data_IF_058415469155
#
_entry.id   IF_058415469155
#
_cell.length_a   1.000
_cell.length_b   1.000
_cell.length_c   1.000
_cell.angle_alpha   90.00
_cell.angle_beta   90.00
_cell.angle_gamma   90.00
#
_symmetry.space_group_name_H-M   'P 1'
#
loop_
_entity.id
_entity.type
_entity.pdbx_description
1 polymer ?
#
# COMPACT_ATOMS: atom_id res chain seq x y z
N UNK A 1 -1.89 3.63 -15.66
CA UNK A 1 -2.69 4.99 -16.39
C UNK A 1 -4.06 5.49 -16.51
N UNK A 2 -4.69 4.00 -16.89
CA UNK A 2 -6.60 3.83 -16.56
C UNK A 2 -7.14 4.16 -15.11
N UNK A 3 -6.31 3.52 -14.44
CA UNK A 3 -7.06 3.46 -13.24
C UNK A 3 -7.44 5.15 -12.55
N UNK A 4 -5.79 6.21 -13.16
CA UNK A 4 -6.24 7.04 -12.30
C UNK A 4 -6.99 8.09 -12.97
N UNK A 5 -7.17 7.94 -14.51
CA UNK A 5 -8.47 8.33 -15.46
C UNK A 5 -9.58 8.01 -15.34
N UNK A 6 -9.65 6.36 -14.38
CA UNK A 6 -11.07 6.13 -13.97
C UNK A 6 -11.32 6.84 -12.50
N UNK A 7 -10.61 7.13 -11.58
CA UNK A 7 -10.72 8.04 -10.42
C UNK A 7 -10.78 9.06 -10.48
N UNK A 8 -10.26 9.83 -11.67
CA UNK A 8 -10.28 11.26 -12.42
C UNK A 8 -12.00 11.41 -12.90
N UNK A 9 -12.58 10.70 -13.55
CA UNK A 9 -13.63 10.38 -13.95
C UNK A 9 -14.69 10.40 -12.86
N UNK A 10 -14.43 9.30 -12.27
CA UNK A 10 -15.69 8.90 -11.50
C UNK A 10 -15.52 9.25 -9.58
N UNK A 11 -14.70 10.26 -9.95
CA UNK A 11 -14.53 10.91 -7.92
C UNK A 11 -13.80 9.33 -7.52
N UNK A 12 -14.02 9.27 -6.24
CA UNK A 12 -13.69 8.12 -5.16
C UNK A 12 -14.83 8.03 -4.33
N UNK A 13 -15.78 7.32 -4.54
CA UNK A 13 -17.17 7.37 -3.24
C UNK A 13 -17.27 6.81 -1.90
N UNK A 14 -17.16 7.78 -1.11
CA UNK A 14 -17.07 7.65 0.32
C UNK A 14 -15.73 8.51 0.76
N UNK A 15 -14.88 8.99 -0.17
CA UNK A 15 -14.37 10.06 0.01
C UNK A 15 -14.38 11.99 -0.30
N UNK A 16 -13.69 12.91 0.12
CA UNK A 16 -13.89 13.90 -0.67
C UNK A 16 -13.27 14.12 -2.08
N UNK A 17 -12.81 13.07 -2.95
CA UNK A 17 -12.64 13.24 -4.19
C UNK A 17 -13.76 12.77 -5.16
N UNK A 18 -13.89 14.25 -5.56
CA UNK A 18 -15.17 14.28 -6.74
C UNK A 18 -15.00 14.14 -7.98
N UNK A 19 -16.04 14.15 -8.72
CA UNK A 19 -15.68 13.20 -10.42
C UNK A 19 -15.09 14.59 -10.62
N UNK A 20 -14.09 14.68 -11.86
CA UNK A 20 -13.46 15.85 -12.64
C UNK A 20 -14.01 15.92 -14.20
N UNK A 21 -15.31 14.92 -14.15
CA UNK A 21 -15.62 14.43 -15.30
C UNK A 21 -16.18 15.56 -16.66
N UNK A 22 -16.68 17.05 -15.45
CA UNK A 22 -17.00 18.44 -16.21
C UNK A 22 -15.80 19.27 -16.96
N UNK A 23 -14.29 18.74 -16.20
CA UNK A 23 -13.53 19.65 -16.93
C UNK A 23 -13.05 19.13 -18.05
N UNK A 24 -12.34 19.89 -19.04
CA UNK A 24 -12.02 19.15 -20.46
C UNK A 24 -10.83 18.14 -20.50
N UNK A 25 -10.96 17.33 -21.17
CA UNK A 25 -10.66 16.21 -21.39
C UNK A 25 -8.67 15.99 -21.28
N UNK A 26 -8.25 17.15 -22.04
CA UNK A 26 -6.93 17.58 -22.47
C UNK A 26 -6.55 18.16 -20.90
N UNK A 27 -7.30 18.65 -19.63
CA UNK A 27 -6.48 18.95 -18.25
C UNK A 27 -6.87 17.76 -17.38
N UNK A 28 -7.63 16.87 -17.73
CA UNK A 28 -7.38 15.75 -17.02
C UNK A 28 -6.33 14.68 -17.35
N UNK A 29 -5.65 14.97 -18.73
CA UNK A 29 -5.13 14.06 -18.96
C UNK A 29 -3.71 14.90 -18.24
N UNK A 30 -3.70 16.06 -18.68
CA UNK A 30 -2.37 16.93 -17.77
C UNK A 30 -2.43 16.28 -16.72
N UNK A 31 -3.40 16.41 -15.59
CA UNK A 31 -3.40 15.98 -14.30
C UNK A 31 -3.47 14.55 -14.22
N UNK A 32 -3.55 13.58 -14.76
CA UNK A 32 -3.06 12.48 -14.75
C UNK A 32 -1.58 12.16 -14.88
N UNK A 33 -1.13 13.01 -16.11
CA UNK A 33 0.31 12.97 -16.45
C UNK A 33 1.26 13.58 -15.02
N UNK A 34 0.75 14.69 -14.52
CA UNK A 34 1.13 15.25 -13.18
C UNK A 34 1.17 14.24 -12.17
N UNK A 35 0.57 13.59 -11.69
CA UNK A 35 0.35 12.49 -10.65
C UNK A 35 1.02 11.43 -11.08
N UNK A 36 1.06 10.90 -11.94
CA UNK A 36 2.09 9.93 -12.41
C UNK A 36 3.56 10.51 -12.55
N UNK A 37 3.97 11.68 -12.89
CA UNK A 37 5.32 12.50 -12.61
C UNK A 37 5.82 12.51 -10.88
N UNK A 38 4.56 13.27 -10.16
CA UNK A 38 4.79 12.83 -8.60
C UNK A 38 5.34 10.72 -8.15
N UNK A 39 4.59 10.33 -8.85
CA UNK A 39 4.87 8.78 -8.68
C UNK A 39 5.77 8.17 -8.88
N UNK A 40 6.40 8.62 -10.38
CA UNK A 40 7.77 8.61 -10.81
C UNK A 40 8.67 8.88 -10.13
N UNK A 41 8.96 9.33 -8.88
CA UNK A 41 10.10 10.08 -8.51
C UNK A 41 10.28 8.91 -6.95
N UNK A 42 11.82 8.25 -7.34
CA UNK A 42 12.75 7.42 -7.00
C UNK A 42 12.86 6.17 -6.40
N UNK A 43 12.94 5.55 -7.73
CA UNK A 43 13.58 3.98 -7.01
C UNK A 43 13.24 3.72 -5.85
N UNK A 44 12.49 2.96 -5.55
CA UNK A 44 12.14 2.60 -4.25
C UNK A 44 13.75 1.67 -3.69
N UNK A 45 14.55 1.69 -2.90
CA UNK A 45 15.54 0.86 -2.32
C UNK A 45 15.10 -0.40 -2.80
N UNK A 46 15.83 -1.32 -3.09
CA UNK A 46 15.77 -3.15 -3.01
C UNK A 46 15.42 -3.13 -1.72
N UNK A 47 14.66 -4.66 -0.99
CA UNK A 47 14.66 -5.00 -0.02
C UNK A 47 15.54 -5.92 -0.06
N UNK A 48 15.97 -5.39 1.31
CA UNK A 48 17.50 -6.33 1.70
C UNK A 48 17.21 -7.93 1.83
N UNK A 49 17.79 -8.61 1.34
CA UNK A 49 17.01 -9.99 1.27
C UNK A 49 17.59 -10.80 2.79
N UNK A 50 18.79 -10.20 3.79
CA UNK A 50 18.70 -10.61 5.04
C UNK A 50 17.68 -9.86 6.02
N UNK A 51 16.99 -9.28 5.64
CA UNK A 51 15.68 -8.57 6.38
C UNK A 51 14.73 -9.82 5.89
N UNK A 52 14.40 -9.90 5.27
CA UNK A 52 12.92 -10.92 4.80
C UNK A 52 13.20 -11.62 5.81
N UNK A 53 13.75 -12.53 6.00
CA UNK A 53 13.12 -13.94 7.26
C UNK A 53 12.89 -13.06 8.41
N UNK A 54 13.43 -12.15 9.08
CA UNK A 54 13.44 -11.21 10.14
C UNK A 54 11.86 -10.90 10.29
N UNK A 55 11.56 -9.87 9.21
CA UNK A 55 10.37 -8.93 8.84
C UNK A 55 9.51 -10.29 8.47
N UNK A 56 9.27 -11.72 7.98
CA UNK A 56 9.04 -12.79 7.72
C UNK A 56 8.00 -13.16 9.02
N UNK A 57 8.82 -13.29 10.31
CA UNK A 57 8.48 -13.41 11.91
C UNK A 57 7.83 -12.90 11.97
N UNK A 58 8.37 -11.49 12.36
CA UNK A 58 7.49 -10.11 12.98
C UNK A 58 6.22 -10.26 12.25
N UNK A 59 6.30 -10.26 11.11
CA UNK A 59 4.75 -10.46 10.14
C UNK A 59 3.85 -11.23 10.82
N UNK A 60 4.25 -12.45 10.71
CA UNK A 60 3.56 -14.11 11.36
C UNK A 60 2.99 -13.50 12.63
N UNK A 61 3.91 -13.50 13.60
CA UNK A 61 3.47 -12.66 15.02
C UNK A 61 2.59 -11.52 14.86
N UNK A 62 2.77 -10.74 14.54
CA UNK A 62 1.93 -9.11 14.55
C UNK A 62 0.89 -8.73 13.88
N UNK A 63 1.39 -8.93 13.01
CA UNK A 63 0.42 -8.71 11.57
C UNK A 63 -0.45 -9.44 10.74
N UNK A 64 -0.11 -10.70 10.99
CA UNK A 64 -0.90 -11.28 10.05
C UNK A 64 -2.07 -11.72 9.80
N UNK A 65 -2.73 -11.87 12.02
CA UNK A 65 -4.07 -11.89 12.02
C UNK A 65 -4.92 -10.63 11.39
N UNK A 66 -4.62 -9.78 10.89
CA UNK A 66 -5.75 -8.71 10.04
C UNK A 66 -5.15 -8.83 8.77
N UNK A 67 -3.77 -8.59 8.64
CA UNK A 67 -3.53 -8.60 6.87
C UNK A 67 -3.47 -9.66 6.07
N UNK A 68 -3.64 -10.96 6.72
CA UNK A 68 -2.96 -12.14 6.42
C UNK A 68 -1.99 -13.19 6.23
N UNK A 69 -1.89 -14.24 5.70
CA UNK A 69 -0.58 -14.55 6.23
C UNK A 69 0.09 -14.63 4.83
N UNK A 70 -1.02 -13.89 3.71
CA UNK A 70 0.05 -13.83 2.48
C UNK A 70 -0.25 -12.17 2.20
N UNK A 71 -0.70 -11.45 3.09
CA UNK A 71 -0.49 -9.83 3.01
C UNK A 71 -1.83 -9.73 1.95
N UNK A 72 -3.14 -10.22 1.78
CA UNK A 72 -3.86 -10.06 0.99
C UNK A 72 -5.40 -8.92 1.78
N UNK A 73 -4.62 -8.90 3.16
CA UNK A 73 -5.62 -8.10 4.17
C UNK A 73 -7.18 -9.06 4.25
N UNK A 74 -6.87 -10.14 4.32
CA UNK A 74 -7.88 -11.85 4.64
C UNK A 74 -7.45 -12.27 5.43
N UNK A 75 -6.89 -11.35 6.82
CA UNK A 75 -6.19 -12.16 8.56
C UNK A 75 -7.80 -12.40 8.94
N UNK A 76 -7.68 -13.47 9.72
CA UNK A 76 -8.79 -14.27 10.81
C UNK A 76 -9.79 -13.18 11.28
N UNK A 77 -8.73 -11.80 11.64
CA UNK A 77 -9.74 -11.19 12.26
C UNK A 77 -10.36 -9.68 11.56
N UNK A 78 -9.92 -9.93 9.92
CA UNK A 78 -10.32 -8.80 8.73
C UNK A 78 -12.18 -8.28 8.79
N UNK A 79 -12.88 -9.71 9.07
CA UNK A 79 -14.11 -9.30 8.79
C UNK A 79 -15.24 -8.57 10.26
N UNK A 80 -14.18 -8.72 11.16
CA UNK A 80 -14.46 -8.31 12.37
C UNK A 80 -14.14 -6.58 12.46
N UNK A 81 -13.20 -6.12 11.76
CA UNK A 81 -12.86 -4.79 11.36
C UNK A 81 -14.05 -3.50 10.36
N UNK A 82 -13.89 -2.64 11.40
CA UNK A 82 -15.04 -1.26 10.39
C UNK A 82 -14.17 -0.62 9.61
N UNK A 83 -13.00 -1.37 9.17
CA UNK A 83 -12.11 -0.87 7.78
C UNK A 83 -11.23 -2.12 7.61
N UNK A 84 -11.26 -2.54 5.95
CA UNK A 84 -10.50 -3.33 5.51
C UNK A 84 -8.98 -2.96 5.96
N UNK A 85 -8.08 -4.35 6.25
CA UNK A 85 -6.79 -4.31 6.66
C UNK A 85 -5.99 -3.63 5.01
N UNK A 86 -5.33 -3.21 4.83
CA UNK A 86 -4.37 -3.44 3.17
C UNK A 86 -3.84 -4.58 2.25
N UNK A 87 -4.36 -4.53 1.10
CA UNK A 87 -4.18 -5.67 0.69
C UNK A 87 -2.54 -5.38 -0.34
N UNK A 88 -1.69 -5.72 0.41
CA UNK A 88 -0.14 -5.86 0.07
C UNK A 88 0.61 -6.52 -1.50
N UNK A 89 -0.61 -7.30 -1.47
CA UNK A 89 -0.09 -8.28 -2.82
C UNK A 89 -0.84 -7.19 -4.22
N UNK A 90 -1.81 -6.16 -4.40
CA UNK A 90 -2.46 -5.65 -4.57
C UNK A 90 -1.99 -4.12 -4.65
N UNK A 91 -1.56 -3.66 -3.80
CA UNK A 91 -1.19 -2.07 -3.49
C UNK A 91 0.55 -2.16 -2.80
N UNK A 92 1.19 -1.78 -3.73
CA UNK A 92 2.91 -1.62 -3.82
C UNK A 92 2.55 -0.32 -2.23
N UNK A 93 3.06 -0.52 -1.28
CA UNK A 93 3.49 0.07 -0.09
C UNK A 93 4.72 0.28 -0.08
N UNK A 94 5.42 1.97 0.08
CA UNK A 94 6.63 2.94 -0.23
C UNK A 94 7.37 2.58 1.59
N UNK A 95 8.62 2.24 1.30
CA UNK A 95 9.09 2.15 2.51
C UNK A 95 9.16 3.18 3.32
N UNK A 96 9.17 4.53 3.28
CA UNK A 96 8.83 5.74 3.98
C UNK A 96 7.37 5.46 4.94
N UNK A 97 6.34 5.24 3.87
CA UNK A 97 4.98 5.10 4.59
C UNK A 97 4.54 4.01 4.69
N UNK A 98 5.23 2.57 5.41
CA UNK A 98 5.01 2.01 5.82
C UNK A 98 5.27 1.79 7.11
N UNK A 99 7.08 2.41 7.26
CA UNK A 99 7.51 2.92 8.52
C UNK A 99 6.47 4.24 9.34
N UNK A 100 6.20 5.39 8.59
CA UNK A 100 5.10 6.33 9.29
C UNK A 100 4.09 5.22 9.95
N UNK A 101 3.32 3.98 8.92
CA UNK A 101 2.28 3.96 9.94
C UNK A 101 2.29 2.61 10.76
N UNK A 102 3.96 2.03 10.92
CA UNK A 102 4.15 1.19 11.67
C UNK A 102 4.83 2.42 13.17
N UNK A 103 5.18 3.20 13.07
CA UNK A 103 5.29 4.19 13.93
C UNK A 103 3.85 5.47 14.14
N UNK A 104 3.25 5.26 14.38
CA UNK A 104 1.90 6.41 14.26
C UNK A 104 0.80 5.63 14.20
N UNK A 105 0.37 3.97 13.80
CA UNK A 105 -0.92 3.72 13.22
C UNK A 105 -1.63 4.55 12.08
N UNK A 106 -2.68 4.14 12.61
CA UNK A 106 -3.68 4.61 11.10
C UNK A 106 -5.17 4.74 12.00
N UNK A 107 -5.12 6.28 11.94
CA UNK A 107 -6.40 7.19 12.64
C UNK A 107 -7.76 6.63 12.21
N UNK A 108 -8.12 6.27 13.36
CA UNK A 108 -9.64 5.89 12.86
C UNK A 108 -9.76 4.55 12.35
N UNK A 109 -8.43 3.77 12.83
CA UNK A 109 -8.82 2.01 12.54
C UNK A 109 -7.97 1.55 13.96
N UNK A 110 -7.79 0.15 14.09
CA UNK A 110 -7.78 -0.86 14.97
C UNK A 110 -6.04 -0.76 14.42
N UNK A 111 -5.06 -0.21 13.57
CA UNK A 111 -3.62 -0.16 13.10
C UNK A 111 -3.11 0.56 14.39
N UNK A 112 -2.97 0.29 15.33
CA UNK A 112 -1.80 1.03 16.39
C UNK A 112 -0.89 1.20 15.93
N UNK A 113 0.21 1.89 16.54
CA UNK A 113 1.45 2.31 16.61
C UNK A 113 1.85 1.17 17.27
N UNK A 114 3.24 0.57 16.68
CA UNK A 114 4.19 -0.38 17.37
C UNK A 114 5.55 0.09 17.41
N UNK A 115 5.34 1.31 17.98
CA UNK A 115 6.72 2.15 18.42
C UNK A 115 7.13 1.13 20.35
N UNK A 116 6.40 0.95 20.77
CA UNK A 116 6.14 0.11 21.93
C UNK A 116 6.48 -1.15 22.04
N UNK A 117 5.91 -1.97 21.29
CA UNK A 117 5.59 -3.33 20.98
C UNK A 117 7.23 -4.21 20.30
N UNK A 118 7.80 -2.88 19.06
CA UNK A 118 8.65 -3.49 17.86
C UNK A 118 9.46 -2.43 18.16
N UNK A 119 10.64 -3.13 18.22
CA UNK A 119 12.10 -2.33 18.01
C UNK A 119 12.20 -1.73 16.66
N UNK A 120 13.07 -0.65 16.23
CA UNK A 120 13.35 0.29 14.87
C UNK A 120 13.96 -0.77 13.99
N UNK A 121 14.73 -1.69 14.28
CA UNK A 121 15.40 -2.89 13.33
C UNK A 121 13.60 -3.78 12.97
N UNK A 122 12.71 -4.26 14.28
CA UNK A 122 11.79 -5.07 13.33
C UNK A 122 11.28 -4.27 13.05
N UNK A 123 10.75 -3.36 12.87
CA UNK A 123 9.68 -2.15 11.93
C UNK A 123 10.36 -2.31 11.09
N UNK A 124 11.79 -1.89 10.55
CA UNK A 124 11.92 -1.70 9.36
C UNK A 124 12.06 -3.04 8.34
N UNK A 125 12.44 -4.24 9.16
CA UNK A 125 12.80 -5.43 9.03
C UNK A 125 11.18 -5.97 8.10
N UNK A 126 10.11 -5.74 9.09
CA UNK A 126 8.62 -5.57 8.71
C UNK A 126 8.01 -4.98 7.34
N UNK A 127 8.74 -3.48 7.90
CA UNK A 127 8.04 -3.07 6.60
C UNK A 127 8.63 -3.25 5.00
N UNK A 128 10.13 -3.70 4.88
CA UNK A 128 10.48 -4.71 4.13
C UNK A 128 9.82 -5.89 3.06
N UNK A 129 9.61 -6.74 4.73
CA UNK A 129 9.20 -7.99 4.42
C UNK A 129 7.57 -7.62 3.27
N UNK A 130 6.58 -6.85 3.92
CA UNK A 130 5.24 -6.00 3.37
C UNK A 130 5.69 -5.86 2.09
N UNK A 131 6.68 -5.04 1.56
CA UNK A 131 7.00 -4.98 0.26
C UNK A 131 7.06 -5.59 -0.54
N UNK A 132 7.89 -6.66 -0.08
CA UNK A 132 8.22 -8.28 -0.38
C UNK A 132 7.13 -8.68 -1.12
N UNK A 133 5.90 -8.63 -0.61
CA UNK A 133 4.20 -9.31 -0.81
C UNK A 133 3.67 -8.69 -1.72
N UNK A 134 4.16 -7.24 -2.84
CA UNK A 134 3.48 -6.98 -4.30
C UNK A 134 4.27 -7.62 -5.08
N UNK A 135 3.01 -8.34 -5.68
CA UNK A 135 3.53 -9.29 -7.36
C UNK A 135 2.54 -8.61 -8.18
N UNK A 136 3.51 -7.07 -8.46
CA UNK A 136 3.00 -6.58 -10.09
C UNK A 136 2.51 -7.87 -10.78
N UNK A 137 0.66 -7.35 -11.13
CA UNK A 137 -0.02 -8.12 -12.18
C UNK A 137 1.16 -7.85 -13.58
N UNK A 138 1.28 -8.60 -13.74
CA UNK A 138 2.05 -8.84 -14.92
C UNK A 138 1.16 -8.24 -16.24
N UNK A 139 1.86 -7.43 -16.85
CA UNK A 139 1.51 -6.53 -18.18
C UNK A 139 1.42 -7.73 -18.65
N UNK A 140 0.27 -8.13 -19.94
CA UNK A 140 -0.07 -8.51 -20.64
C UNK A 140 0.35 -7.94 -22.05
N UNK A 141 0.98 -7.86 -22.41
CA UNK A 141 1.41 -7.16 -23.59
C UNK A 141 3.10 -7.02 -23.69
N UNK A 142 3.89 -8.38 -23.62
CA UNK A 142 4.59 -7.90 -24.81
C UNK A 142 4.69 -9.45 -25.90
N UNK A 143 3.92 -9.09 -26.86
CA UNK A 143 3.59 -10.12 -27.36
C UNK A 143 2.67 -10.01 -28.67
N UNK A 144 3.29 -9.39 -29.70
CA UNK A 144 3.45 -9.25 -31.26
C UNK A 144 3.69 -7.61 -32.16
#
# INVERSE_FOLDING_TARGET
TARLSAVLWHGVSGSAMPAWRDYPAADRAALAAAVQALSAVRPEPDVPAHLIPIGEQVYAASCAQCHGTRGDGRGSAADSLTRAPADFTAQRVSLPEALRVLREGVHGSPMAPWTTRLTDAERLAAAHYVRSLYAPVPTAMEGR
#
